data_IF_021468760215
#
_entry.id   IF_021468760215
#
_cell.length_a   1.000
_cell.length_b   1.000
_cell.length_c   1.000
_cell.angle_alpha   90.00
_cell.angle_beta   90.00
_cell.angle_gamma   90.00
#
_symmetry.space_group_name_H-M   'P 1'
#
loop_
_entity.id
_entity.type
_entity.pdbx_description
1 polymer ?
#
# COMPACT_ATOMS: atom_id res chain seq x y z
N UNK A 1 -25.57 -25.86 11.37
CA UNK A 1 -24.01 -25.71 11.20
C UNK A 1 -23.77 -24.35 10.83
N UNK A 2 -24.26 -23.58 11.97
CA UNK A 2 -24.01 -22.05 11.45
C UNK A 2 -22.65 -21.39 11.56
N UNK A 3 -23.22 -20.44 10.72
CA UNK A 3 -21.79 -19.35 10.76
C UNK A 3 -21.15 -19.00 12.27
N UNK A 4 -20.78 -19.25 13.08
CA UNK A 4 -20.66 -19.41 14.72
C UNK A 4 -18.90 -18.91 14.73
N UNK A 5 -18.08 -19.33 13.88
CA UNK A 5 -16.81 -18.97 13.61
C UNK A 5 -16.72 -17.88 12.88
N UNK A 6 -18.02 -17.02 12.02
CA UNK A 6 -17.39 -15.50 12.01
C UNK A 6 -18.22 -14.67 13.00
N UNK A 7 -17.38 -14.36 13.87
CA UNK A 7 -17.54 -13.31 14.82
C UNK A 7 -18.10 -11.70 13.94
N UNK A 8 -18.76 -12.18 13.77
CA UNK A 8 -19.21 -10.70 13.36
C UNK A 8 -18.41 -9.05 13.52
N UNK A 9 -18.06 -9.24 14.40
CA UNK A 9 -17.40 -8.01 15.04
C UNK A 9 -15.87 -8.17 14.57
N UNK A 10 -15.10 -9.34 14.59
CA UNK A 10 -14.03 -9.62 14.29
C UNK A 10 -13.89 -9.20 12.58
N UNK A 11 -14.85 -10.03 12.10
CA UNK A 11 -14.83 -9.69 10.30
C UNK A 11 -14.87 -8.54 10.08
N UNK A 12 -15.80 -7.92 10.50
CA UNK A 12 -15.62 -5.85 10.01
C UNK A 12 -14.27 -5.62 10.99
N UNK A 13 -13.90 -5.76 11.59
CA UNK A 13 -12.44 -5.30 11.97
C UNK A 13 -11.40 -5.42 10.81
N UNK A 14 -11.59 -6.85 10.67
CA UNK A 14 -10.48 -7.14 9.75
C UNK A 14 -10.61 -6.31 8.37
N UNK A 15 -11.59 -6.29 8.44
CA UNK A 15 -11.77 -5.45 6.34
C UNK A 15 -11.86 -4.35 6.90
N UNK A 16 -11.80 -3.39 8.62
CA UNK A 16 -11.68 -2.53 8.51
C UNK A 16 -10.18 -1.92 8.52
N UNK A 17 -9.31 -2.54 8.75
CA UNK A 17 -8.27 -2.42 9.32
C UNK A 17 -7.34 -3.05 8.13
N UNK A 18 -7.59 -3.90 6.77
CA UNK A 18 -7.08 -4.08 5.75
C UNK A 18 -7.30 -2.79 4.74
N UNK A 19 -8.72 -1.87 4.60
CA UNK A 19 -8.90 -0.80 3.97
C UNK A 19 -7.92 0.49 4.52
N UNK A 20 -8.16 0.34 5.99
CA UNK A 20 -6.94 1.53 6.43
C UNK A 20 -5.38 1.47 5.82
N UNK A 21 -5.32 -0.20 6.02
CA UNK A 21 -3.69 -0.55 5.22
C UNK A 21 -3.52 0.30 3.68
N UNK A 22 -4.18 0.11 2.78
CA UNK A 22 -4.81 0.09 1.47
C UNK A 22 -3.96 1.58 1.34
N UNK A 23 -5.46 1.99 2.16
CA UNK A 23 -5.21 3.88 2.61
C UNK A 23 -4.54 4.56 2.75
N UNK A 24 -3.17 4.41 3.81
CA UNK A 24 -1.90 4.50 4.14
C UNK A 24 -0.76 3.95 2.99
N UNK A 25 -0.98 3.48 2.35
CA UNK A 25 -0.03 2.87 1.18
C UNK A 25 -0.60 3.57 0.36
N UNK A 26 -1.74 3.93 -0.25
CA UNK A 26 -1.92 4.69 -1.02
C UNK A 26 -1.67 6.23 -1.27
N UNK A 27 -1.57 6.43 -0.01
CA UNK A 27 -1.39 8.26 0.54
C UNK A 27 0.40 8.30 0.56
N UNK A 28 1.43 7.18 0.68
CA UNK A 28 2.49 7.08 0.49
C UNK A 28 2.99 7.68 -0.90
N UNK A 29 2.20 6.57 -1.55
CA UNK A 29 2.67 7.11 -2.93
C UNK A 29 1.94 7.85 -3.46
N UNK A 30 1.03 8.87 -3.40
CA UNK A 30 0.80 9.82 -3.75
C UNK A 30 2.01 11.28 -3.04
N UNK A 31 2.30 10.87 -2.10
CA UNK A 31 3.36 11.64 -1.12
C UNK A 31 4.97 12.11 -2.02
N UNK A 32 5.14 10.38 -1.98
CA UNK A 32 6.25 10.02 -2.59
C UNK A 32 6.26 10.57 -4.48
N UNK A 33 4.93 10.46 -4.99
CA UNK A 33 5.12 11.38 -6.15
C UNK A 33 4.98 12.78 -6.31
N UNK A 34 4.67 13.38 -5.64
CA UNK A 34 4.87 14.79 -5.18
C UNK A 34 5.99 15.43 -4.32
N UNK A 35 6.19 14.09 -4.06
CA UNK A 35 8.32 14.75 -3.80
C UNK A 35 9.26 14.52 -4.66
N UNK A 36 9.12 13.50 -5.42
CA UNK A 36 10.18 13.14 -6.56
C UNK A 36 9.35 14.33 -7.72
N UNK A 37 10.91 15.16 -7.89
CA UNK A 37 10.35 16.16 -8.86
C UNK A 37 10.47 15.76 -10.47
N UNK A 38 10.28 14.18 -10.50
CA UNK A 38 9.69 13.63 -11.66
C UNK A 38 8.78 13.66 -12.00
N UNK A 39 7.90 13.73 -13.55
CA UNK A 39 6.81 12.90 -13.45
C UNK A 39 7.14 11.55 -13.72
N UNK A 40 6.63 10.59 -12.92
CA UNK A 40 6.46 9.07 -12.48
C UNK A 40 6.10 8.48 -13.56
N UNK A 41 4.96 9.29 -14.01
CA UNK A 41 4.63 8.63 -14.98
C UNK A 41 4.90 8.01 -16.52
N UNK A 42 5.23 9.91 -16.88
CA UNK A 42 5.89 9.45 -18.27
C UNK A 42 7.21 9.04 -18.02
N UNK A 43 8.12 8.77 -16.84
CA UNK A 43 9.21 7.81 -16.82
C UNK A 43 9.10 6.69 -16.79
N UNK A 44 7.70 6.22 -15.79
CA UNK A 44 7.64 4.71 -16.03
C UNK A 44 7.05 4.19 -16.75
N UNK A 45 6.13 4.63 -17.23
CA UNK A 45 4.97 4.41 -18.31
C UNK A 45 5.99 4.10 -20.13
N UNK A 46 5.90 5.76 -20.39
CA UNK A 46 6.78 6.33 -21.46
C UNK A 46 7.80 5.88 -21.97
N UNK A 47 9.06 6.51 -20.80
CA UNK A 47 10.00 5.96 -21.32
C UNK A 47 11.32 4.56 -21.01
N UNK A 48 9.41 4.02 -20.23
CA UNK A 48 9.92 3.10 -19.57
C UNK A 48 10.78 2.43 -18.70
N UNK A 49 11.67 3.88 -18.26
CA UNK A 49 12.84 3.76 -17.11
C UNK A 49 12.49 2.63 -15.92
N UNK A 50 13.16 1.42 -15.94
CA UNK A 50 13.24 0.23 -15.31
C UNK A 50 14.02 0.54 -13.85
N UNK A 51 14.74 1.44 -14.04
CA UNK A 51 15.61 1.69 -12.48
C UNK A 51 14.63 2.74 -12.47
N UNK A 52 13.65 3.73 -12.14
CA UNK A 52 12.69 4.41 -11.73
C UNK A 52 11.75 3.34 -11.13
N UNK A 53 11.28 2.12 -11.89
CA UNK A 53 10.18 1.49 -11.23
C UNK A 53 10.73 0.18 -10.70
N UNK A 54 12.07 0.32 -10.47
CA UNK A 54 12.09 -0.52 -9.49
C UNK A 54 12.10 0.27 -7.78
N UNK A 55 12.83 1.43 -8.44
CA UNK A 55 13.21 2.16 -7.05
C UNK A 55 11.90 2.56 -6.25
N UNK A 56 10.51 2.88 -6.64
CA UNK A 56 9.18 2.86 -6.28
C UNK A 56 8.39 2.03 -5.79
N UNK A 57 8.79 0.26 -6.58
CA UNK A 57 8.73 -0.91 -6.32
C UNK A 57 9.18 -0.99 -4.71
N UNK A 58 10.48 -1.06 -5.00
CA UNK A 58 11.30 -1.34 -3.79
C UNK A 58 10.43 -0.27 -2.55
N UNK A 59 10.20 0.89 -2.64
CA UNK A 59 9.78 1.72 -1.70
C UNK A 59 8.38 1.15 -1.10
N UNK A 60 7.79 0.77 -2.22
CA UNK A 60 6.17 0.64 -2.26
C UNK A 60 6.58 -0.61 -0.84
N UNK A 61 7.25 -1.90 -1.34
CA UNK A 61 7.34 -3.33 -0.55
C UNK A 61 7.65 -2.57 0.83
N UNK A 62 8.85 -1.68 1.12
CA UNK A 62 9.29 -1.21 2.51
C UNK A 62 8.06 -0.68 2.99
N UNK A 63 6.64 0.64 2.40
CA UNK A 63 5.64 0.58 2.74
C UNK A 63 4.49 -0.42 3.47
N UNK A 64 4.37 -1.38 2.46
CA UNK A 64 3.82 -2.70 3.16
C UNK A 64 4.10 -3.13 4.05
N UNK A 65 5.69 -2.94 4.35
CA UNK A 65 6.11 -3.94 5.49
C UNK A 65 5.75 -3.20 6.77
N UNK A 66 6.40 -1.84 6.29
CA UNK A 66 5.82 -0.83 7.92
C UNK A 66 4.31 -1.06 8.04
N UNK A 67 3.71 -0.60 7.38
CA UNK A 67 2.19 -1.20 7.20
C UNK A 67 1.73 -2.84 8.46
N UNK A 68 2.51 -3.47 7.49
CA UNK A 68 1.41 -4.63 8.12
C UNK A 68 2.43 -4.90 9.87
N UNK A 69 4.00 -4.30 9.95
CA UNK A 69 4.33 -4.22 11.54
C UNK A 69 3.37 -3.30 12.00
N UNK A 70 2.84 -2.14 11.78
CA UNK A 70 1.72 -1.32 12.48
C UNK A 70 1.09 -2.18 13.21
N UNK A 71 0.30 -2.81 11.85
CA UNK A 71 -0.91 -3.88 12.62
C UNK A 71 -1.02 -5.10 12.73
N UNK A 72 -0.25 -5.55 13.38
CA UNK A 72 0.16 -6.91 13.69
C UNK A 72 1.31 -6.51 15.41
N UNK A 73 0.72 -5.35 15.73
CA UNK A 73 1.27 -4.50 16.53
C UNK A 73 0.43 -5.03 17.99
#
# INVERSE_FOLDING_TARGET
MGIEWLKPGAFFGSILYAVIGVAIFWLSFVIIDKVTPYNLWEEIVEKQNLALGIVIGAMSLGICIIVAAAVHG
#
